data_IF_657110995795
#
_entry.id   IF_657110995795
#
_cell.length_a   1.000
_cell.length_b   1.000
_cell.length_c   1.000
_cell.angle_alpha   90.00
_cell.angle_beta   90.00
_cell.angle_gamma   90.00
#
_symmetry.space_group_name_H-M   'P 1'
#
loop_
_entity.id
_entity.type
_entity.pdbx_description
1 polymer ?
#
# COMPACT_ATOMS: atom_id res chain seq x y z
N UNK A 1 7.80 -11.22 1.61
CA UNK A 1 7.74 -10.97 2.97
C UNK A 1 6.69 -10.36 3.42
N UNK A 2 5.70 -10.56 4.57
CA UNK A 2 4.43 -9.75 4.34
C UNK A 2 4.47 -8.47 6.02
N UNK A 3 4.35 -7.41 5.36
CA UNK A 3 4.41 -6.45 6.65
C UNK A 3 2.88 -5.80 6.54
N UNK A 4 1.79 -6.15 7.66
CA UNK A 4 0.58 -5.71 7.76
C UNK A 4 0.33 -4.58 8.38
N UNK A 5 0.17 -3.29 7.36
CA UNK A 5 -0.74 -2.19 7.73
C UNK A 5 -1.55 -2.13 8.73
N UNK A 6 -0.96 -2.26 10.37
CA UNK A 6 -1.81 -2.47 11.08
C UNK A 6 -2.84 -0.99 11.31
N UNK A 7 -3.68 -0.42 11.86
CA UNK A 7 -4.96 0.27 12.25
C UNK A 7 -4.42 -0.12 13.93
N UNK A 8 -4.34 1.13 14.27
CA UNK A 8 -4.88 1.39 16.22
C UNK A 8 -6.74 1.39 16.32
N UNK A 9 -7.00 1.06 17.27
CA UNK A 9 -8.34 1.29 18.36
C UNK A 9 -7.69 1.07 19.85
N UNK A 10 -9.25 1.17 20.68
CA UNK A 10 -9.24 1.33 21.49
C UNK A 10 -8.96 -0.56 21.90
N UNK A 11 -7.83 -0.70 22.83
CA UNK A 11 -7.75 -2.53 23.58
C UNK A 11 -9.31 -2.97 23.30
N UNK A 12 -8.94 -4.67 22.88
CA UNK A 12 -10.39 -5.36 23.10
C UNK A 12 -9.94 -6.84 23.59
N UNK A 13 -11.00 -7.57 23.93
CA UNK A 13 -10.81 -8.74 23.75
C UNK A 13 -12.25 -9.34 23.64
N UNK A 14 -12.42 -9.91 22.93
CA UNK A 14 -13.23 -11.00 22.45
C UNK A 14 -13.68 -12.32 22.68
N UNK A 15 -14.30 -13.05 23.39
CA UNK A 15 -14.46 -14.25 23.41
C UNK A 15 -15.17 -15.18 22.77
N UNK A 16 -15.25 -16.00 21.92
CA UNK A 16 -15.89 -16.51 21.26
C UNK A 16 -16.07 -18.42 21.99
N UNK A 17 -17.72 -18.05 22.97
CA UNK A 17 -17.59 -18.63 23.55
C UNK A 17 -18.08 -20.37 22.88
N UNK A 18 -18.43 -20.70 21.68
CA UNK A 18 -18.84 -21.45 20.74
C UNK A 18 -18.06 -22.08 20.11
N UNK A 19 -17.86 -22.97 20.56
CA UNK A 19 -16.89 -24.58 19.49
C UNK A 19 -18.34 -24.57 19.00
N UNK A 20 -17.83 -25.68 17.51
CA UNK A 20 -18.79 -26.06 16.67
C UNK A 20 -18.15 -26.52 16.01
N UNK A 21 -19.15 -27.63 15.23
CA UNK A 21 -19.08 -29.03 14.60
C UNK A 21 -19.88 -28.45 13.35
N UNK A 22 -18.90 -28.79 12.26
CA UNK A 22 -19.71 -28.74 10.54
C UNK A 22 -19.35 -29.53 10.49
N UNK A 23 -20.11 -30.10 9.07
CA UNK A 23 -19.87 -31.63 8.40
C UNK A 23 -18.73 -31.46 7.48
N UNK A 24 -18.29 -30.47 7.27
CA UNK A 24 -16.61 -30.13 6.27
C UNK A 24 -15.67 -30.21 7.08
N UNK A 25 -15.63 -29.77 8.30
CA UNK A 25 -14.78 -29.05 9.28
C UNK A 25 -14.45 -30.02 9.95
N UNK A 26 -15.40 -30.68 10.53
CA UNK A 26 -15.39 -31.65 11.83
C UNK A 26 -15.86 -30.70 12.98
N UNK A 27 -15.34 -30.90 14.43
CA UNK A 27 -15.22 -30.31 15.85
C UNK A 27 -14.30 -29.61 15.47
N UNK A 28 -14.29 -28.08 15.79
CA UNK A 28 -13.14 -27.06 16.21
C UNK A 28 -13.28 -26.37 17.06
N UNK A 29 -12.43 -25.82 17.96
CA UNK A 29 -12.54 -24.85 19.15
C UNK A 29 -12.22 -23.40 18.64
N UNK A 30 -13.14 -22.57 18.47
CA UNK A 30 -13.14 -21.12 18.45
C UNK A 30 -12.33 -20.50 19.32
N UNK A 31 -11.07 -19.76 19.38
CA UNK A 31 -10.16 -19.31 20.18
C UNK A 31 -10.52 -17.94 19.97
N UNK A 32 -10.52 -17.51 21.16
CA UNK A 32 -10.64 -15.63 21.33
C UNK A 32 -10.01 -14.99 20.86
N UNK A 33 -9.93 -14.09 20.07
CA UNK A 33 -9.52 -12.76 20.00
C UNK A 33 -9.29 -11.70 20.58
N UNK A 34 -7.87 -11.23 21.26
CA UNK A 34 -7.68 -10.16 22.09
C UNK A 34 -6.59 -9.30 21.37
N UNK A 35 -6.56 -7.72 21.66
CA UNK A 35 -5.52 -6.82 21.23
C UNK A 35 -5.24 -6.02 22.48
N UNK A 36 -4.17 -5.91 23.21
CA UNK A 36 -4.26 -5.35 24.38
C UNK A 36 -3.07 -3.98 24.13
N UNK A 37 -3.01 -3.94 22.83
CA UNK A 37 -2.56 -2.72 22.28
C UNK A 37 -3.26 -1.95 21.57
N UNK A 38 -4.32 -2.18 21.50
CA UNK A 38 -5.09 -2.12 20.37
C UNK A 38 -5.03 -1.90 18.87
N UNK A 39 -4.14 -2.74 18.20
CA UNK A 39 -3.27 -3.25 17.24
C UNK A 39 -4.99 -4.09 16.45
N UNK A 40 -4.32 -3.92 15.77
CA UNK A 40 -6.22 -4.26 14.44
C UNK A 40 -4.93 -4.62 13.67
N UNK A 41 -4.97 -6.01 12.49
CA UNK A 41 -4.64 -6.52 10.92
C UNK A 41 -5.93 -5.47 10.35
N UNK A 42 -5.00 -5.68 8.74
CA UNK A 42 -5.99 -4.76 7.79
C UNK A 42 -7.10 -5.68 7.81
N UNK A 43 -8.50 -4.75 7.62
CA UNK A 43 -9.19 -4.96 6.84
C UNK A 43 -9.37 -6.04 5.47
N UNK A 44 -10.41 -7.11 4.82
CA UNK A 44 -10.09 -7.35 3.50
C UNK A 44 -10.69 -5.94 2.67
N UNK A 45 -10.69 -4.83 2.47
CA UNK A 45 -11.42 -3.73 2.06
C UNK A 45 -10.90 -2.69 2.60
N UNK A 46 -9.91 -2.31 1.28
CA UNK A 46 -9.02 -0.87 1.58
C UNK A 46 -10.06 0.20 0.81
N UNK A 47 -10.18 1.66 1.58
CA UNK A 47 -11.70 2.38 1.17
C UNK A 47 -10.16 3.37 0.64
N UNK A 48 -9.95 3.61 -0.34
CA UNK A 48 -8.62 4.72 -1.27
C UNK A 48 -9.82 5.76 -2.17
N UNK A 49 -9.83 6.98 -1.76
CA UNK A 49 -10.52 7.93 -2.47
C UNK A 49 -9.64 7.94 -4.08
N UNK A 50 -10.70 7.90 -5.16
CA UNK A 50 -10.17 8.04 -6.47
C UNK A 50 -9.63 9.48 -6.83
N UNK A 51 -8.71 8.90 -8.01
CA UNK A 51 -7.51 10.96 -8.08
C UNK A 51 -8.91 11.48 -9.45
N UNK A 52 -9.54 12.34 -8.69
CA UNK A 52 -10.58 13.55 -9.27
C UNK A 52 -9.06 14.72 -10.09
N UNK A 53 -9.16 14.84 -11.35
CA UNK A 53 -8.32 15.73 -11.93
C UNK A 53 -7.03 15.41 -12.48
N UNK A 54 -7.20 14.16 -12.05
CA UNK A 54 -5.47 13.56 -12.67
C UNK A 54 -5.09 13.98 -13.99
N UNK A 55 -3.81 13.50 -13.68
CA UNK A 55 -3.02 14.17 -15.41
C UNK A 55 -3.16 12.67 -16.84
N UNK A 56 -4.06 11.73 -16.00
CA UNK A 56 -4.09 10.44 -16.65
C UNK A 56 -5.43 9.79 -16.43
N UNK A 57 -6.56 9.41 -17.39
CA UNK A 57 -7.46 8.85 -16.98
C UNK A 57 -7.91 7.89 -16.18
N UNK A 58 -6.79 6.60 -16.18
CA UNK A 58 -6.99 5.95 -15.37
C UNK A 58 -5.59 6.23 -14.22
N UNK A 59 -5.61 7.04 -13.94
CA UNK A 59 -4.27 7.61 -12.77
C UNK A 59 -4.62 6.84 -11.43
N UNK A 60 -3.83 5.55 -11.07
CA UNK A 60 -4.17 5.19 -9.57
C UNK A 60 -3.73 6.42 -8.96
N UNK A 61 -4.78 6.10 -7.31
CA UNK A 61 -4.15 6.82 -6.13
C UNK A 61 -2.12 6.62 -5.69
N UNK A 62 -1.68 7.62 -5.04
CA UNK A 62 -0.60 7.33 -4.96
C UNK A 62 -0.42 6.42 -3.59
N UNK A 63 -1.02 6.72 -2.60
CA UNK A 63 -1.42 5.99 -1.60
C UNK A 63 -2.09 4.49 -1.51
N UNK A 64 -2.76 4.41 -2.51
CA UNK A 64 -2.89 2.55 -2.79
C UNK A 64 -1.44 1.97 -2.97
N UNK A 65 -0.48 2.81 -4.14
CA UNK A 65 0.34 1.89 -4.87
C UNK A 65 1.26 1.64 -3.26
N UNK A 66 1.74 2.98 -2.35
CA UNK A 66 2.57 3.20 -1.28
C UNK A 66 1.74 1.99 -0.14
N UNK A 67 0.74 1.81 0.06
CA UNK A 67 0.27 0.46 0.79
C UNK A 67 0.87 -0.86 0.83
N UNK A 68 0.39 -0.92 -1.39
CA UNK A 68 0.81 -1.83 -1.23
C UNK A 68 2.43 -2.22 -1.03
N UNK A 69 2.92 -1.53 -1.49
CA UNK A 69 4.41 -1.67 -1.48
C UNK A 69 5.12 -1.75 0.17
N UNK A 70 4.36 -1.49 0.68
CA UNK A 70 4.81 -1.07 2.49
C UNK A 70 4.33 -2.02 3.18
N UNK A 71 3.46 -3.08 2.71
CA UNK A 71 3.30 -4.73 2.87
C UNK A 71 4.15 -5.42 2.75
N UNK A 72 4.55 -5.73 1.35
CA UNK A 72 5.07 -6.66 0.29
C UNK A 72 6.41 -6.48 -0.17
N UNK A 73 7.17 -5.06 0.42
CA UNK A 73 8.53 -4.97 0.04
C UNK A 73 8.81 -4.15 1.65
N UNK A 74 10.45 -4.81 2.03
CA UNK A 74 11.52 -4.02 2.27
C UNK A 74 11.50 -2.96 1.83
N UNK A 75 12.27 -1.62 2.94
CA UNK A 75 12.68 -0.68 2.26
C UNK A 75 14.28 -1.11 1.03
N UNK A 76 14.74 -0.42 0.60
CA UNK A 76 15.54 -0.10 -0.38
C UNK A 76 14.93 -1.60 -1.40
N UNK A 77 14.76 -2.19 -1.55
CA UNK A 77 13.49 -3.25 -2.44
C UNK A 77 13.56 -2.01 -3.74
N UNK A 78 13.44 -3.18 -4.58
CA UNK A 78 13.07 -2.60 -6.14
C UNK A 78 11.79 -3.23 -6.33
N UNK A 79 11.13 -1.98 -6.68
CA UNK A 79 9.29 -2.46 -7.14
C UNK A 79 9.37 -2.52 -9.01
N UNK A 80 8.82 -3.41 -9.39
CA UNK A 80 8.50 -3.25 -11.20
C UNK A 80 7.32 -3.01 -11.28
N UNK A 81 7.17 -2.09 -12.31
CA UNK A 81 5.87 -2.13 -12.72
C UNK A 81 5.74 -1.60 -14.25
N UNK A 82 5.13 -2.56 -15.42
CA UNK A 82 5.32 -3.24 -16.85
C UNK A 82 4.63 -2.57 -17.20
N UNK A 83 3.39 -1.67 -16.77
CA UNK A 83 2.90 -0.47 -17.24
C UNK A 83 2.43 0.86 -17.05
N UNK A 84 3.27 1.46 -16.39
CA UNK A 84 3.64 2.31 -15.64
C UNK A 84 2.79 3.73 -16.08
N UNK A 85 1.73 3.88 -17.15
CA UNK A 85 1.03 4.55 -16.92
C UNK A 85 1.96 6.01 -16.95
N UNK A 86 1.12 6.98 -15.93
CA UNK A 86 1.13 8.59 -15.42
C UNK A 86 2.48 8.15 -14.42
N UNK A 87 2.86 7.34 -13.84
CA UNK A 87 4.63 7.03 -12.91
C UNK A 87 4.02 7.12 -11.26
N UNK A 88 2.85 6.22 -11.34
CA UNK A 88 2.20 6.40 -9.70
C UNK A 88 2.87 5.31 -9.01
N UNK A 89 3.43 4.24 -9.56
CA UNK A 89 4.09 3.18 -8.98
C UNK A 89 5.61 3.92 -8.49
N UNK A 90 6.24 4.52 -9.30
CA UNK A 90 7.49 4.96 -9.23
C UNK A 90 7.30 6.15 -8.31
N UNK A 91 6.60 7.22 -8.29
CA UNK A 91 6.26 8.11 -7.14
C UNK A 91 5.95 7.25 -5.85
N UNK A 92 5.02 6.24 -5.90
CA UNK A 92 4.80 5.83 -4.44
C UNK A 92 6.10 4.90 -4.03
N UNK A 93 6.95 4.41 -4.71
CA UNK A 93 8.43 3.84 -4.35
C UNK A 93 9.30 4.66 -3.79
N UNK A 94 9.36 5.63 -4.28
CA UNK A 94 10.42 6.83 -3.60
C UNK A 94 9.85 7.63 -2.58
N UNK A 95 8.86 7.72 -2.30
CA UNK A 95 7.73 7.91 -0.96
C UNK A 95 7.83 7.16 0.24
N UNK A 96 7.89 5.83 -0.21
CA UNK A 96 8.47 4.88 0.67
C UNK A 96 9.55 4.09 0.44
N UNK A 97 10.95 5.23 0.41
CA UNK A 97 12.19 4.61 0.13
C UNK A 97 12.62 3.28 -0.48
N UNK A 98 11.85 2.79 -1.50
CA UNK A 98 12.17 2.01 -2.58
C UNK A 98 12.86 2.73 -3.73
N UNK A 99 13.48 1.02 -4.39
CA UNK A 99 13.89 1.79 -5.74
C UNK A 99 12.67 1.27 -6.94
N UNK A 100 12.83 1.98 -8.12
CA UNK A 100 12.10 1.70 -8.71
C UNK A 100 12.47 0.91 -10.22
N UNK A 101 11.66 -0.13 -11.00
CA UNK A 101 11.85 0.18 -12.52
C UNK A 101 10.66 -0.21 -13.46
N UNK A 102 10.40 0.70 -13.86
CA UNK A 102 9.01 1.17 -14.73
C UNK A 102 8.90 1.09 -16.00
N UNK A 103 8.30 0.59 -17.20
CA UNK A 103 7.92 0.63 -18.57
C UNK A 103 6.95 1.22 -18.66
N UNK A 104 6.87 2.08 -19.52
CA UNK A 104 5.69 2.68 -20.55
C UNK A 104 6.08 2.55 -22.07
N UNK A 105 5.24 2.00 -23.26
CA UNK A 105 5.61 2.16 -24.63
C UNK A 105 4.72 2.81 -25.31
N UNK A 106 3.85 3.76 -24.71
CA UNK A 106 3.31 5.42 -25.25
C UNK A 106 4.01 6.62 -24.77
N UNK A 107 4.70 7.09 -26.31
CA UNK A 107 6.04 7.91 -26.12
C UNK A 107 5.24 8.91 -25.21
N UNK A 108 4.13 9.62 -25.62
CA UNK A 108 3.35 10.77 -24.73
C UNK A 108 3.18 10.38 -23.72
N UNK A 109 2.50 9.10 -23.05
CA UNK A 109 2.60 8.98 -21.35
C UNK A 109 3.77 8.91 -20.56
N UNK A 110 4.81 8.50 -21.24
CA UNK A 110 6.15 8.42 -21.02
C UNK A 110 6.61 9.54 -20.51
N UNK A 111 6.33 10.64 -21.33
CA UNK A 111 6.67 11.88 -21.43
C UNK A 111 6.30 12.65 -19.65
N UNK A 112 4.52 12.33 -19.74
CA UNK A 112 3.92 12.45 -18.12
C UNK A 112 4.52 11.86 -17.29
N UNK A 113 5.12 10.60 -17.12
CA UNK A 113 5.26 9.89 -16.18
C UNK A 113 6.90 10.41 -16.01
N UNK A 114 7.80 11.12 -16.76
CA UNK A 114 9.07 11.14 -16.28
C UNK A 114 8.86 12.89 -15.26
N UNK A 115 8.42 13.42 -16.57
CA UNK A 115 8.25 14.78 -15.45
C UNK A 115 7.64 15.10 -14.20
N UNK A 116 6.45 14.13 -14.05
CA UNK A 116 5.73 13.30 -12.40
C UNK A 116 6.57 13.21 -11.64
N UNK A 117 7.66 11.86 -12.07
CA UNK A 117 8.26 11.52 -11.09
C UNK A 117 9.87 12.29 -10.94
N UNK A 118 10.18 13.48 -11.89
CA UNK A 118 11.51 13.81 -11.68
C UNK A 118 10.77 15.35 -10.29
N UNK A 119 9.50 15.96 -11.27
CA UNK A 119 8.94 16.10 -9.92
C UNK A 119 8.66 15.89 -8.25
N UNK A 120 8.14 14.50 -8.48
CA UNK A 120 8.50 14.21 -7.05
C UNK A 120 9.83 13.97 -6.46
N UNK A 121 10.81 13.18 -7.23
CA UNK A 121 12.23 13.53 -7.08
C UNK A 121 12.63 14.73 -6.35
N UNK A 122 12.63 15.44 -6.79
CA UNK A 122 13.03 17.38 -6.20
C UNK A 122 11.91 17.28 -4.74
N UNK A 123 10.85 17.09 -5.20
CA UNK A 123 10.01 17.29 -3.62
C UNK A 123 10.93 16.44 -2.33
N UNK A 124 10.86 15.28 -2.71
CA UNK A 124 11.64 14.29 -1.40
C UNK A 124 13.23 15.10 -1.55
N UNK A 125 13.99 15.49 -2.13
CA UNK A 125 15.33 15.65 -2.08
C UNK A 125 15.37 17.03 -1.36
N UNK A 126 14.43 18.01 -1.76
CA UNK A 126 14.25 19.42 -1.12
C UNK A 126 13.74 19.68 0.00
N UNK A 127 13.46 18.10 1.17
CA UNK A 127 12.70 18.24 2.08
C UNK A 127 13.54 18.24 3.16
N UNK A 128 15.34 17.90 2.45
CA UNK A 128 16.23 17.40 3.64
C UNK A 128 17.23 18.60 3.86
N UNK A 129 16.66 19.71 3.68
CA UNK A 129 17.58 21.18 3.67
C UNK A 129 16.99 21.83 4.96
N UNK A 130 16.72 21.51 6.05
CA UNK A 130 15.80 22.53 6.73
C UNK A 130 16.04 21.80 8.08
N UNK A 131 17.48 21.80 8.82
CA UNK A 131 17.88 21.68 10.03
C UNK A 131 18.95 22.18 10.42
#
# INVERSE_FOLDING_TARGET
>A
MYHPQFTYGEPYRKTNPRSGCSTNYGKFERTGSESSDGRRYPGNVLFVPTVTGGIHPTQKPVELCEYFIKTYTNEGAVVADICAGSGTTAVAAMNTSRRFICFENAPSIYTIAAQRIEQARLAVTGGEKGE
#
